data_IF_395195769346
#
_entry.id   IF_395195769346
#
_cell.length_a   1.000
_cell.length_b   1.000
_cell.length_c   1.000
_cell.angle_alpha   90.00
_cell.angle_beta   90.00
_cell.angle_gamma   90.00
#
_symmetry.space_group_name_H-M   'P 1'
#
loop_
_entity.id
_entity.type
_entity.pdbx_description
1 polymer ?
#
# COMPACT_ATOMS: atom_id res chain seq x y z
N UNK A 1 -7.31 13.03 -11.77
CA UNK A 1 -8.70 12.25 -12.40
C UNK A 1 -8.52 10.93 -13.67
N UNK A 2 -7.12 11.57 -14.11
CA UNK A 2 -7.08 10.72 -15.64
C UNK A 2 -6.90 9.11 -15.19
N UNK A 3 -5.80 8.94 -14.46
CA UNK A 3 -5.44 7.76 -13.96
C UNK A 3 -6.38 7.24 -13.32
N UNK A 4 -7.57 7.46 -12.50
CA UNK A 4 -8.56 6.65 -11.99
C UNK A 4 -9.46 6.33 -12.58
N UNK A 5 -10.11 7.02 -13.91
CA UNK A 5 -10.94 6.34 -14.98
C UNK A 5 -10.62 5.88 -15.99
N UNK A 6 -8.74 5.94 -15.64
CA UNK A 6 -7.67 4.72 -16.82
C UNK A 6 -8.22 3.30 -16.42
N UNK A 7 -7.85 3.39 -14.66
CA UNK A 7 -8.04 2.05 -14.04
C UNK A 7 -9.41 0.95 -13.86
N UNK A 8 -10.56 2.42 -13.57
CA UNK A 8 -11.82 2.06 -13.35
C UNK A 8 -12.11 1.04 -14.83
N UNK A 9 -11.68 1.43 -16.54
CA UNK A 9 -11.77 1.16 -17.53
C UNK A 9 -11.24 0.23 -17.79
N UNK A 10 -10.05 -0.25 -17.18
CA UNK A 10 -8.95 -1.01 -17.75
C UNK A 10 -8.75 -2.21 -16.84
N UNK A 11 -9.02 -1.79 -15.84
CA UNK A 11 -8.68 -3.50 -14.49
C UNK A 11 -9.75 -4.86 -14.90
N UNK A 12 -11.00 -4.00 -15.08
CA UNK A 12 -12.36 -5.04 -15.41
C UNK A 12 -11.70 -5.80 -16.78
N UNK A 13 -11.22 -4.63 -18.11
CA UNK A 13 -10.95 -5.32 -18.75
C UNK A 13 -9.72 -6.21 -19.22
N UNK A 14 -8.91 -5.60 -18.65
CA UNK A 14 -7.47 -6.97 -18.71
C UNK A 14 -7.96 -7.83 -17.64
N UNK A 15 -8.74 -7.87 -16.48
CA UNK A 15 -8.64 -9.39 -15.74
C UNK A 15 -10.14 -10.41 -17.44
N UNK A 16 -10.57 -9.53 -17.59
CA UNK A 16 -11.19 -10.66 -18.53
C UNK A 16 -10.40 -11.02 -20.20
N UNK A 17 -9.54 -10.32 -20.50
CA UNK A 17 -8.69 -10.24 -21.50
C UNK A 17 -7.69 -11.94 -21.16
N UNK A 18 -7.15 -11.28 -19.87
CA UNK A 18 -5.83 -12.25 -19.89
C UNK A 18 -6.31 -13.34 -18.72
N UNK A 19 -7.51 -13.82 -18.42
CA UNK A 19 -7.93 -14.55 -17.06
C UNK A 19 -7.09 -14.17 -15.24
N UNK A 20 -7.13 -12.58 -15.37
CA UNK A 20 -7.08 -12.08 -14.14
C UNK A 20 -8.57 -12.71 -13.27
N UNK A 21 -8.04 -12.92 -12.28
CA UNK A 21 -9.09 -12.92 -10.80
C UNK A 21 -9.80 -11.48 -10.54
N UNK A 22 -10.97 -11.09 -11.00
CA UNK A 22 -11.39 -9.83 -10.68
C UNK A 22 -12.07 -9.59 -9.11
N UNK A 23 -11.95 -10.34 -8.25
CA UNK A 23 -12.33 -10.58 -6.85
C UNK A 23 -10.74 -9.99 -5.84
N UNK A 24 -9.81 -10.87 -6.68
CA UNK A 24 -8.68 -10.53 -6.21
C UNK A 24 -7.23 -9.80 -6.72
N UNK A 25 -7.78 -8.36 -7.03
CA UNK A 25 -7.09 -7.31 -7.32
C UNK A 25 -6.60 -6.74 -5.87
N UNK A 26 -5.28 -6.90 -6.21
CA UNK A 26 -4.31 -5.61 -4.87
C UNK A 26 -3.80 -4.68 -5.45
N UNK A 27 -3.68 -3.50 -4.66
CA UNK A 27 -2.79 -2.40 -5.55
C UNK A 27 -1.74 -2.14 -4.47
N UNK A 28 -0.72 -1.71 -5.15
CA UNK A 28 0.95 -2.09 -4.74
C UNK A 28 1.95 -0.77 -5.28
N UNK A 29 2.53 -0.26 -3.98
CA UNK A 29 3.29 1.25 -4.06
C UNK A 29 4.38 0.90 -3.49
N UNK A 30 5.19 1.79 -3.85
CA UNK A 30 6.50 2.04 -3.36
C UNK A 30 6.93 3.57 -3.36
N UNK A 31 7.53 3.94 -2.72
CA UNK A 31 7.92 5.41 -2.34
C UNK A 31 6.84 6.13 -2.76
N UNK A 32 6.15 7.16 -3.74
CA UNK A 32 5.59 8.06 -4.30
C UNK A 32 4.32 7.34 -4.99
N UNK A 33 4.94 5.79 -5.23
CA UNK A 33 3.48 4.60 -5.70
C UNK A 33 2.80 4.57 -4.24
N UNK A 34 3.46 4.18 -2.98
CA UNK A 34 2.88 4.28 -1.83
C UNK A 34 2.08 5.19 -1.66
N UNK A 35 2.41 6.65 -1.69
CA UNK A 35 1.04 7.80 -1.47
C UNK A 35 -0.04 7.50 -2.74
N UNK A 36 0.09 6.80 -3.37
CA UNK A 36 -0.65 6.80 -5.33
C UNK A 36 -1.45 5.68 -4.68
N UNK A 37 -1.33 5.15 -3.72
CA UNK A 37 -1.96 3.52 -3.69
C UNK A 37 -3.16 3.85 -3.29
N UNK A 38 -3.20 4.59 -1.96
CA UNK A 38 -4.62 5.32 -1.34
C UNK A 38 -4.97 6.98 -2.12
N UNK A 39 -4.30 7.77 -2.40
CA UNK A 39 -4.01 8.86 -2.93
C UNK A 39 -5.03 9.02 -4.14
N UNK A 40 -4.74 7.52 -5.15
CA UNK A 40 -6.03 7.22 -6.77
C UNK A 40 -6.26 6.11 -6.23
N UNK A 41 -6.17 5.30 -5.58
CA UNK A 41 -7.16 3.87 -5.57
C UNK A 41 -8.26 4.30 -4.50
N UNK A 42 -8.04 5.27 -3.95
CA UNK A 42 -9.18 5.51 -2.59
C UNK A 42 -9.93 7.27 -3.23
N UNK A 43 -9.51 7.10 -4.38
CA UNK A 43 -10.36 8.38 -5.07
C UNK A 43 -11.80 8.81 -4.77
N UNK A 44 -12.73 7.57 -5.21
CA UNK A 44 -13.79 8.01 -5.13
C UNK A 44 -14.32 6.25 -4.75
N UNK A 45 -15.74 5.99 -4.43
CA UNK A 45 -16.27 4.47 -4.41
C UNK A 45 -15.58 3.39 -4.90
N UNK A 46 -16.38 4.00 -6.63
CA UNK A 46 -15.99 3.12 -7.57
C UNK A 46 -14.34 2.55 -8.23
N UNK A 47 -13.45 3.60 -7.91
CA UNK A 47 -11.92 2.68 -7.81
C UNK A 47 -11.85 2.12 -6.60
N UNK A 48 -12.40 2.43 -5.30
CA UNK A 48 -11.85 1.88 -4.34
C UNK A 48 -12.55 0.47 -4.23
N UNK A 49 -13.73 0.35 -4.73
CA UNK A 49 -14.14 -1.06 -4.59
C UNK A 49 -13.89 -2.33 -5.98
N UNK A 50 -12.82 -2.00 -6.61
CA UNK A 50 -11.56 -2.74 -7.50
C UNK A 50 -10.83 -3.22 -7.15
N UNK A 51 -10.33 -3.48 -5.37
CA UNK A 51 -9.42 -3.55 -4.61
C UNK A 51 -9.66 -4.41 -3.60
N UNK A 52 -9.09 -5.73 -3.72
CA UNK A 52 -9.34 -6.67 -2.75
C UNK A 52 -8.21 -6.26 -1.71
N UNK A 53 -7.20 -5.68 -1.95
CA UNK A 53 -6.26 -5.50 -0.62
C UNK A 53 -5.16 -4.20 -0.68
N UNK A 54 -4.23 -3.66 -0.01
CA UNK A 54 -3.56 -2.93 -0.25
C UNK A 54 -2.18 -2.94 0.11
N UNK A 55 -0.77 -2.45 -0.24
CA UNK A 55 0.54 -2.81 0.37
C UNK A 55 1.24 -1.62 0.05
N UNK A 56 2.25 -0.79 0.52
CA UNK A 56 2.57 0.16 0.30
C UNK A 56 4.01 0.00 1.01
N UNK A 57 4.93 0.83 0.68
CA UNK A 57 6.38 0.83 1.30
C UNK A 57 6.85 2.33 0.75
N UNK A 58 7.61 2.72 2.15
CA UNK A 58 7.79 4.04 2.82
C UNK A 58 7.24 4.55 2.73
N UNK A 59 6.42 4.71 2.11
CA UNK A 59 5.52 6.16 2.36
C UNK A 59 4.34 5.82 2.47
N UNK A 60 3.13 6.68 3.17
CA UNK A 60 1.97 6.79 2.87
C UNK A 60 0.86 8.11 2.79
N UNK A 61 -0.16 8.15 2.07
CA UNK A 61 -1.15 8.93 2.02
C UNK A 61 -1.66 9.75 3.24
N UNK A 62 -1.42 11.14 3.52
CA UNK A 62 -1.81 11.73 4.71
C UNK A 62 -0.52 11.68 5.93
N UNK A 63 0.75 10.71 5.99
CA UNK A 63 1.43 10.58 7.03
C UNK A 63 2.35 12.41 6.98
N UNK A 64 2.55 12.60 5.96
CA UNK A 64 3.10 14.10 5.30
C UNK A 64 2.07 14.93 4.51
N UNK A 65 2.23 16.39 4.59
CA UNK A 65 1.48 17.02 3.83
C UNK A 65 2.68 17.11 2.60
N UNK A 66 1.90 16.90 1.04
CA UNK A 66 2.64 17.19 0.04
C UNK A 66 2.33 18.76 -0.79
N UNK A 67 3.11 18.74 -2.01
CA UNK A 67 2.46 20.15 -2.98
C UNK A 67 1.56 19.63 -3.87
N UNK A 68 0.50 18.77 -3.33
CA UNK A 68 -0.05 18.15 -4.34
C UNK A 68 -1.59 18.47 -3.79
N UNK A 69 -2.70 18.99 -4.56
CA UNK A 69 -3.78 18.73 -4.13
C UNK A 69 -4.45 17.92 -2.96
N UNK A 70 -5.16 18.13 -1.49
CA UNK A 70 -5.94 17.03 -1.22
C UNK A 70 -4.42 15.96 -0.68
N UNK A 71 -3.17 16.80 -0.28
CA UNK A 71 -2.20 15.87 0.53
C UNK A 71 -2.64 16.15 1.80
N UNK A 72 -3.19 16.70 2.31
CA UNK A 72 -3.57 16.55 4.00
C UNK A 72 -4.09 15.57 4.57
N UNK A 73 -3.82 15.33 5.85
CA UNK A 73 -4.12 14.65 6.72
C UNK A 73 -5.78 14.71 6.77
N UNK A 74 -6.99 15.63 6.95
CA UNK A 74 -7.92 15.57 6.55
C UNK A 74 -8.14 14.82 5.34
N UNK A 75 -7.40 15.45 4.09
CA UNK A 75 -8.29 14.73 2.91
C UNK A 75 -7.88 12.72 2.50
N UNK A 76 -6.79 12.76 3.09
CA UNK A 76 -6.54 11.19 3.31
C UNK A 76 -7.07 10.61 4.19
N UNK A 77 -7.30 10.90 5.06
CA UNK A 77 -8.73 10.47 5.76
C UNK A 77 -9.91 10.28 5.61
N UNK A 78 -9.89 11.71 5.02
CA UNK A 78 -11.28 10.96 3.85
C UNK A 78 -11.38 9.91 2.84
N UNK A 79 -10.32 10.04 2.55
CA UNK A 79 -10.24 8.81 1.55
C UNK A 79 -10.00 6.94 2.12
N UNK A 80 -9.21 7.07 2.94
CA UNK A 80 -8.77 5.76 4.02
C UNK A 80 -10.25 5.18 4.27
N UNK A 81 -11.19 6.39 4.78
CA UNK A 81 -12.46 5.80 5.07
C UNK A 81 -13.28 4.80 4.25
N UNK A 82 -12.66 4.87 2.81
CA UNK A 82 -13.21 4.06 2.07
C UNK A 82 -12.27 2.38 2.04
N UNK A 83 -11.31 2.23 2.52
CA UNK A 83 -10.79 0.91 3.14
C UNK A 83 -11.73 0.01 3.73
N UNK A 84 -12.74 0.41 4.34
CA UNK A 84 -13.93 -0.80 4.97
C UNK A 84 -13.45 -1.71 5.69
N UNK A 85 -12.65 -1.35 6.39
CA UNK A 85 -11.48 -2.64 7.18
C UNK A 85 -11.23 -4.06 5.73
N UNK A 86 -10.90 -3.14 5.14
CA UNK A 86 -9.76 -3.79 3.91
C UNK A 86 -8.38 -4.29 4.71
N UNK A 87 -7.82 -5.10 4.40
CA UNK A 87 -6.57 -5.81 4.46
C UNK A 87 -5.57 -4.90 3.65
N UNK A 88 -4.53 -3.70 4.64
CA UNK A 88 -3.32 -3.32 4.33
C UNK A 88 -2.40 -3.13 5.16
N UNK A 89 -1.34 -3.65 3.94
CA UNK A 89 0.35 -3.95 4.48
C UNK A 89 0.88 -2.26 4.13
N UNK A 90 1.07 -2.20 5.22
CA UNK A 90 2.28 -0.82 5.40
C UNK A 90 3.80 -1.49 5.62
N UNK A 91 4.56 -1.17 4.87
CA UNK A 91 5.81 -1.60 4.77
C UNK A 91 6.93 -0.63 4.73
N UNK A 92 7.44 -0.49 5.57
CA UNK A 92 9.12 0.64 5.44
C UNK A 92 10.14 0.48 6.20
N UNK A 93 11.27 0.93 6.02
CA UNK A 93 12.72 0.80 7.05
C UNK A 93 12.44 1.91 8.10
N UNK A 94 11.62 2.54 8.31
CA UNK A 94 10.83 3.48 9.60
C UNK A 94 9.62 3.58 9.51
N UNK A 95 9.00 2.98 10.09
CA UNK A 95 7.38 3.05 9.98
C UNK A 95 6.79 4.23 11.22
N UNK A 96 7.56 4.93 12.20
CA UNK A 96 7.28 5.76 13.14
C UNK A 96 6.46 6.74 13.19
N UNK A 97 6.91 7.78 11.95
CA UNK A 97 5.81 8.57 10.77
C UNK A 97 4.39 8.04 10.09
N UNK A 98 4.24 7.03 10.04
CA UNK A 98 3.31 6.53 9.04
C UNK A 98 2.75 5.67 10.29
N UNK A 99 3.07 4.96 11.13
CA UNK A 99 1.81 4.29 12.13
C UNK A 99 2.08 5.40 13.55
N UNK A 100 2.73 5.51 14.26
CA UNK A 100 2.84 6.17 15.55
C UNK A 100 2.13 7.68 15.36
N UNK A 101 2.53 8.41 14.61
CA UNK A 101 2.39 9.89 14.67
C UNK A 101 0.65 9.74 13.65
N UNK A 102 0.52 8.64 12.67
CA UNK A 102 -0.64 8.93 12.09
C UNK A 102 -1.62 7.77 12.16
N UNK A 103 -1.47 6.28 11.67
CA UNK A 103 -2.49 5.55 11.96
C UNK A 103 -2.47 4.87 13.01
N UNK A 104 -1.71 4.93 14.37
CA UNK A 104 -2.63 4.38 15.34
C UNK A 104 -3.45 4.94 16.26
N UNK A 105 -4.41 5.90 15.84
CA UNK A 105 -5.73 6.88 16.18
C UNK A 105 -6.59 6.51 15.19
N UNK A 106 -5.98 5.16 13.92
CA UNK A 106 -6.69 5.65 12.97
C UNK A 106 -6.91 4.11 12.64
N UNK A 107 -6.49 2.94 13.61
CA UNK A 107 -6.78 1.71 13.08
C UNK A 107 -7.97 0.92 12.87
N UNK A 108 -8.62 1.22 13.24
CA UNK A 108 -10.55 0.66 12.84
C UNK A 108 -10.74 1.02 11.72
N UNK A 109 -9.93 1.58 10.70
CA UNK A 109 -10.26 2.02 9.36
C UNK A 109 -9.71 0.84 8.25
N UNK A 110 -8.92 -0.02 8.97
CA UNK A 110 -8.37 -1.00 7.88
C UNK A 110 -7.85 -2.39 8.63
N UNK A 111 -7.68 -3.63 8.28
CA UNK A 111 -7.00 -4.13 8.66
C UNK A 111 -5.61 -4.39 8.81
N UNK A 112 -4.78 -3.52 9.37
CA UNK A 112 -3.55 -2.84 8.93
C UNK A 112 -2.33 -4.36 9.47
N UNK A 113 -1.70 -4.47 8.70
CA UNK A 113 -0.35 -5.62 9.53
C UNK A 113 0.81 -4.63 8.80
N UNK A 114 1.73 -3.87 9.63
CA UNK A 114 2.95 -3.64 10.30
C UNK A 114 4.04 -4.55 9.88
N UNK A 115 5.03 -4.17 8.81
CA UNK A 115 6.35 -4.75 8.36
C UNK A 115 7.28 -3.56 8.01
N UNK A 116 8.25 -3.67 9.42
CA UNK A 116 9.49 -2.68 9.30
C UNK A 116 10.98 -3.50 8.65
N UNK A 117 11.11 -3.43 7.50
CA UNK A 117 12.36 -3.76 7.12
C UNK A 117 13.03 -3.02 7.22
N UNK A 118 14.54 -3.22 7.91
CA UNK A 118 15.73 -2.72 8.07
C UNK A 118 16.48 -3.36 7.14
N UNK A 119 16.92 -2.56 6.06
CA UNK A 119 17.29 -2.53 4.89
C UNK A 119 18.69 -3.14 4.83
N UNK A 120 19.47 -2.90 5.48
CA UNK A 120 20.60 -3.24 6.27
C UNK A 120 20.70 -5.29 6.73
N UNK A 121 19.86 -5.42 7.10
CA UNK A 121 20.08 -6.88 8.01
C UNK A 121 19.64 -7.35 5.94
N UNK A 122 19.39 -6.91 4.82
CA UNK A 122 18.95 -7.87 3.99
C UNK A 122 20.34 -7.32 3.12
N UNK A 123 20.54 -6.53 2.62
CA UNK A 123 21.70 -5.87 1.98
C UNK A 123 23.26 -5.61 2.65
N UNK A 124 24.31 -6.26 2.12
CA UNK A 124 25.32 -5.53 2.38
C UNK A 124 25.47 -3.48 2.10
N UNK A 125 25.38 -2.86 2.77
CA UNK A 125 25.21 -1.29 2.25
C UNK A 125 26.72 -0.79 2.38
N UNK A 126 26.78 -0.31 1.38
CA UNK A 126 28.65 0.36 0.71
C UNK A 126 28.92 1.20 2.13
N UNK A 127 30.08 1.34 2.26
CA UNK A 127 30.31 2.57 3.60
C UNK A 127 30.70 4.06 2.11
N UNK A 128 29.97 4.84 3.08
CA UNK A 128 29.93 6.03 2.10
C UNK A 128 28.66 7.01 2.40
N UNK A 129 28.34 7.95 1.53
CA UNK A 129 27.60 8.86 2.33
C UNK A 129 26.39 8.23 1.45
N UNK A 130 25.22 7.12 1.58
CA UNK A 130 24.10 6.49 1.10
C UNK A 130 23.77 6.93 2.27
N UNK A 131 22.68 8.06 1.61
CA UNK A 131 21.73 8.54 3.13
C UNK A 131 20.87 7.91 3.29
N UNK A 132 20.01 6.66 2.51
CA UNK A 132 19.41 6.03 2.72
C UNK A 132 18.86 4.77 1.62
N UNK A 133 18.83 3.63 1.84
CA UNK A 133 18.79 2.49 1.21
C UNK A 133 17.40 2.49 1.02
N UNK A 134 16.70 3.40 -0.12
CA UNK A 134 15.28 3.54 -0.48
C UNK A 134 15.46 1.93 -1.78
N UNK A 135 15.06 1.07 -1.57
CA UNK A 135 14.65 0.22 -2.46
C UNK A 135 13.51 -0.89 -2.32
N UNK A 136 13.09 -1.24 -3.36
CA UNK A 136 11.68 -2.48 -3.28
C UNK A 136 12.62 -3.90 -3.46
N UNK A 137 13.71 -3.85 -3.78
CA UNK A 137 14.60 -5.01 -4.07
C UNK A 137 14.12 -5.95 -2.74
N UNK A 138 14.15 -5.83 -1.68
CA UNK A 138 14.13 -6.29 -0.28
C UNK A 138 12.86 -7.52 -0.58
N UNK A 139 12.10 -7.80 -1.29
CA UNK A 139 10.88 -8.44 -1.96
C UNK A 139 11.08 -9.19 -2.46
N UNK A 140 12.67 -9.19 -3.36
CA UNK A 140 13.65 -10.32 -4.43
C UNK A 140 14.10 -10.99 -3.34
N UNK A 141 14.83 -10.65 -2.06
CA UNK A 141 15.83 -11.47 -1.23
C UNK A 141 14.64 -12.41 -0.53
N UNK A 142 15.38 -13.35 -0.32
CA UNK A 142 14.99 -14.64 0.93
C UNK A 142 15.44 -13.93 2.62
N UNK A 143 14.18 -13.35 3.18
CA UNK A 143 14.21 -12.74 4.20
C UNK A 143 12.89 -12.93 5.12
N UNK A 144 13.15 -12.83 5.98
CA UNK A 144 11.72 -12.69 7.40
C UNK A 144 11.24 -11.86 6.78
N UNK A 145 11.28 -10.43 6.19
CA UNK A 145 10.38 -9.82 5.95
C UNK A 145 9.72 -9.97 4.59
N UNK A 146 10.21 -10.19 3.78
CA UNK A 146 9.70 -10.70 2.40
C UNK A 146 8.70 -12.06 2.93
N UNK A 147 9.13 -13.03 3.90
CA UNK A 147 7.77 -13.89 4.04
C UNK A 147 6.83 -13.88 4.64
N UNK A 148 7.39 -12.34 5.00
CA UNK A 148 5.80 -11.86 6.27
C UNK A 148 4.89 -11.13 5.13
N UNK A 149 5.44 -10.57 4.14
CA UNK A 149 4.65 -10.11 3.20
C UNK A 149 4.06 -10.99 2.38
N UNK A 150 4.79 -12.42 1.80
CA UNK A 150 4.09 -13.26 1.16
C UNK A 150 3.21 -13.86 2.16
N UNK A 151 3.20 -14.29 3.46
CA UNK A 151 2.17 -14.81 4.28
C UNK A 151 1.03 -13.59 4.63
N UNK A 152 1.48 -12.57 4.49
CA UNK A 152 0.19 -11.66 4.76
C UNK A 152 -0.78 -11.64 3.19
N UNK A 153 -0.52 -11.96 2.05
CA UNK A 153 -0.91 -12.15 0.54
C UNK A 153 -1.71 -13.28 1.17
N UNK A 154 -0.94 -14.25 0.97
CA UNK A 154 -1.77 -16.05 1.08
C UNK A 154 -2.78 -15.85 1.96
N UNK A 155 -2.84 -14.95 3.30
CA UNK A 155 -4.01 -15.14 4.21
C UNK A 155 -5.06 -14.33 3.74
N UNK A 156 -4.81 -13.15 3.15
CA UNK A 156 -5.76 -12.31 2.36
C UNK A 156 -6.55 -13.08 1.39
N UNK A 157 -5.82 -13.97 0.54
CA UNK A 157 -6.46 -14.55 -0.17
C UNK A 157 -7.13 -15.74 0.18
N UNK A 158 -6.56 -16.26 0.91
CA UNK A 158 -7.93 -17.65 1.92
C UNK A 158 -8.79 -17.31 2.67
N UNK A 159 -8.77 -15.82 3.25
CA UNK A 159 -9.79 -15.41 3.64
C UNK A 159 -10.84 -15.36 2.69
N UNK A 160 -12.37 -14.99 3.05
CA UNK A 160 -13.48 -14.79 2.47
C UNK A 160 -13.77 -13.00 1.64
N UNK A 161 -13.90 -13.44 0.34
CA UNK A 161 -14.20 -12.19 -0.24
C UNK A 161 -15.24 -11.37 0.83
N UNK A 162 -15.50 -9.90 0.71
CA UNK A 162 -16.69 -9.24 1.51
C UNK A 162 -17.02 -8.90 0.55
N UNK A 163 -18.29 -9.15 0.61
CA UNK A 163 -19.45 -9.05 -0.30
C UNK A 163 -19.93 -7.45 0.21
#
# INVERSE_FOLDING_TARGET
QATVDYCKVNLPRICAEYGGDSENVFVVGFSRGAIGTSYIGLADDEIAALWRGFMVYDHFDGAKSWSYPESDRAAALARLARLEGRPFLVAGGDLTRTRTQFLDDHLELADFTFVEVPVGEIFTIPEGPIIHPHTDLWMHQPSRFRDQARAWLQTTLDSPTRN
#
